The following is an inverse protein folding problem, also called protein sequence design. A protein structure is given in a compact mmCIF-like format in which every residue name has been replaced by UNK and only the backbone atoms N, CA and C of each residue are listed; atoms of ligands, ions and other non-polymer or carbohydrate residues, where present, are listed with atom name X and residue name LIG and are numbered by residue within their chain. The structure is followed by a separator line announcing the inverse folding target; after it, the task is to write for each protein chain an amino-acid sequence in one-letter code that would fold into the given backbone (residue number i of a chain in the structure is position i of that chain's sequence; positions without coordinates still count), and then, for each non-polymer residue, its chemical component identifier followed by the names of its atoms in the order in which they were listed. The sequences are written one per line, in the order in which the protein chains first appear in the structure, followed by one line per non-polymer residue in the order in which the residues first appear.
data_IF_612034933844
#
_entry.id   IF_612034933844
#
_cell.length_a   1.000
_cell.length_b   1.000
_cell.length_c   1.000
_cell.angle_alpha   90.00
_cell.angle_beta   90.00
_cell.angle_gamma   90.00
#
_symmetry.space_group_name_H-M   'P 1'
#
loop_
_entity.id
_entity.type
_entity.pdbx_description
1 polymer ?
#
# COMPACT_ATOMS: atom_id res chain seq x y z
N UNK A 1 -29.95 -1.70 0.25
CA UNK A 1 -28.34 -1.96 0.30
C UNK A 1 -28.30 -3.18 1.69
N UNK A 2 -28.26 -4.44 1.42
CA UNK A 2 -28.28 -5.24 2.46
C UNK A 2 -27.36 -5.19 3.12
N UNK A 3 -26.83 -5.09 4.82
CA UNK A 3 -25.67 -5.18 5.28
C UNK A 3 -24.60 -6.39 4.97
N UNK A 4 -25.12 -7.49 4.79
CA UNK A 4 -24.11 -8.67 4.69
C UNK A 4 -23.48 -8.42 3.41
N UNK A 5 -24.12 -7.65 2.16
CA UNK A 5 -23.95 -7.45 1.20
C UNK A 5 -22.33 -6.59 0.97
N UNK A 6 -22.74 -5.56 2.19
CA UNK A 6 -21.53 -4.28 1.99
C UNK A 6 -20.52 -5.05 2.68
N UNK A 7 -20.12 -5.96 4.03
CA UNK A 7 -19.59 -6.07 4.01
C UNK A 7 -18.70 -7.62 3.72
N UNK A 8 -19.87 -8.12 2.88
CA UNK A 8 -18.91 -8.77 1.52
C UNK A 8 -18.10 -8.58 0.34
N UNK A 9 -18.33 -7.71 0.38
CA UNK A 9 -17.67 -6.55 -0.29
C UNK A 9 -16.32 -5.58 0.25
N UNK A 10 -16.20 -5.57 1.06
CA UNK A 10 -15.31 -4.79 1.73
C UNK A 10 -14.36 -6.02 1.82
N UNK A 11 -14.60 -7.01 2.01
CA UNK A 11 -13.70 -8.39 2.61
C UNK A 11 -12.93 -8.64 1.00
N UNK A 12 -13.96 -8.47 0.26
CA UNK A 12 -13.57 -9.13 -1.43
C UNK A 12 -12.76 -8.09 -2.09
N UNK A 13 -12.61 -6.64 -1.36
CA UNK A 13 -12.00 -5.64 -1.75
C UNK A 13 -10.72 -5.45 -1.10
N UNK A 14 -10.34 -6.09 0.05
CA UNK A 14 -9.06 -6.20 0.94
C UNK A 14 -8.44 -7.45 0.51
N UNK A 15 -8.81 -8.21 0.50
CA UNK A 15 -8.10 -9.56 -0.61
C UNK A 15 -7.86 -9.45 -1.82
N UNK A 16 -8.41 -8.37 -2.67
CA UNK A 16 -8.20 -8.04 -4.01
C UNK A 16 -6.76 -7.31 -3.58
N UNK A 17 -6.82 -6.14 -2.49
CA UNK A 17 -5.64 -5.07 -1.91
C UNK A 17 -4.69 -5.98 -1.98
N UNK A 18 -4.91 -7.00 -1.02
CA UNK A 18 -3.82 -7.87 -0.69
C UNK A 18 -3.01 -8.30 -1.54
N UNK A 19 -3.53 -8.68 -2.52
CA UNK A 19 -3.04 -9.35 -4.09
C UNK A 19 -2.40 -8.62 -4.90
N UNK A 20 -3.37 -7.98 -5.56
CA UNK A 20 -2.98 -6.55 -6.25
C UNK A 20 -1.67 -5.28 -6.28
N UNK A 21 -2.03 -5.62 -4.45
CA UNK A 21 -1.10 -4.32 -4.28
C UNK A 21 0.52 -4.55 -4.41
N UNK A 22 0.65 -5.60 -3.24
CA UNK A 22 2.10 -6.59 -3.70
C UNK A 22 2.72 -6.41 -5.46
N UNK A 23 1.41 -6.78 -6.00
CA UNK A 23 2.11 -7.07 -7.49
C UNK A 23 2.46 -5.97 -8.08
N UNK A 24 1.73 -4.88 -8.19
CA UNK A 24 1.67 -3.78 -8.93
C UNK A 24 2.48 -2.72 -8.34
N UNK A 25 3.23 -3.32 -7.25
CA UNK A 25 4.47 -2.40 -6.24
C UNK A 25 5.71 -3.10 -6.51
N UNK A 26 5.92 -4.17 -7.37
CA UNK A 26 7.06 -4.95 -7.74
C UNK A 26 7.00 -4.48 -9.22
N UNK A 27 5.72 -4.17 -10.58
CA UNK A 27 5.65 -3.81 -11.23
C UNK A 27 5.86 -2.09 -11.26
N UNK A 28 7.56 -2.18 -11.47
CA UNK A 28 7.93 -0.98 -10.97
C UNK A 28 8.26 -0.27 -12.58
N UNK A 29 7.53 0.27 -13.28
CA UNK A 29 7.65 0.44 -15.22
C UNK A 29 8.55 1.49 -14.88
N UNK A 30 9.86 1.09 -15.99
CA UNK A 30 10.94 2.17 -16.62
C UNK A 30 10.55 2.86 -17.75
N UNK A 31 9.59 3.77 -18.01
CA UNK A 31 9.53 4.55 -19.55
C UNK A 31 10.43 5.47 -19.84
N UNK A 32 11.49 5.30 -19.07
CA UNK A 32 12.54 6.57 -19.67
C UNK A 32 13.92 6.12 -18.45
N UNK A 33 15.11 5.62 -19.10
CA UNK A 33 15.91 5.26 -18.55
C UNK A 33 16.70 4.81 -16.95
N UNK A 34 15.74 3.86 -16.48
CA UNK A 34 16.21 3.45 -15.54
C UNK A 34 16.03 4.19 -14.03
N UNK A 35 15.93 5.66 -14.29
CA UNK A 35 16.10 6.31 -13.04
C UNK A 35 14.78 6.98 -12.59
N UNK A 36 13.60 6.44 -13.30
CA UNK A 36 12.37 7.07 -12.77
C UNK A 36 11.67 5.82 -12.47
N UNK A 37 11.67 5.21 -11.38
CA UNK A 37 10.61 4.48 -10.61
C UNK A 37 9.12 4.68 -10.55
N UNK A 38 8.48 4.37 -11.30
CA UNK A 38 6.59 4.75 -11.04
C UNK A 38 5.88 3.47 -10.61
N UNK A 39 6.03 3.43 -8.88
CA UNK A 39 5.12 2.70 -8.89
C UNK A 39 4.05 2.52 -9.09
N UNK A 40 3.40 1.66 -9.48
CA UNK A 40 1.71 2.02 -9.78
C UNK A 40 1.12 1.39 -8.10
N UNK A 41 1.37 0.80 -7.05
CA UNK A 41 1.05 0.20 -5.88
C UNK A 41 0.49 1.40 -5.18
N UNK A 42 0.82 2.38 -5.24
CA UNK A 42 0.47 3.87 -4.46
C UNK A 42 -0.58 4.23 -5.06
N UNK A 43 -1.00 4.69 -6.47
CA UNK A 43 -2.06 4.92 -6.62
C UNK A 43 -3.43 4.01 -6.47
N UNK A 44 -2.77 2.84 -6.84
CA UNK A 44 -3.86 1.40 -6.83
C UNK A 44 -4.31 1.27 -5.24
N UNK A 45 -3.45 1.56 -4.18
CA UNK A 45 -3.65 1.30 -2.97
C UNK A 45 -5.02 2.42 -2.36
N UNK A 46 -4.17 3.73 -2.79
CA UNK A 46 -5.24 4.52 -2.73
C UNK A 46 -6.45 4.44 -3.10
N UNK A 47 -6.36 4.37 -4.19
CA UNK A 47 -8.38 4.02 -5.16
C UNK A 47 -9.11 2.87 -4.40
N UNK A 48 -8.17 1.73 -4.32
CA UNK A 48 -8.59 0.72 -3.31
C UNK A 48 -9.19 0.86 -1.81
N UNK A 49 -8.64 1.42 -0.86
CA UNK A 49 -8.75 1.86 -0.11
C UNK A 49 -9.97 3.00 0.33
N UNK A 50 -10.26 3.74 -1.07
CA UNK A 50 -11.48 4.53 -1.05
C UNK A 50 -12.60 3.81 -1.12
N UNK A 51 -12.32 3.09 -1.92
CA UNK A 51 -13.75 1.86 -1.54
C UNK A 51 -14.11 0.92 -0.79
N UNK A 52 -13.62 1.24 -0.06
CA UNK A 52 -13.22 0.32 1.89
C UNK A 52 -14.49 1.21 2.45
N UNK A 53 -16.10 1.07 2.99
CA UNK A 53 -16.30 1.44 3.89
C UNK A 53 -16.67 1.09 4.89
N UNK A 54 -16.56 -0.37 5.19
CA UNK A 54 -16.55 -0.46 7.04
C UNK A 54 -15.22 -0.81 7.56
N UNK A 55 -14.47 -0.99 6.84
CA UNK A 55 -13.40 -1.72 7.14
C UNK A 55 -11.97 -0.08 7.31
N UNK A 56 -11.59 0.30 8.79
CA UNK A 56 -10.88 0.97 8.95
C UNK A 56 -9.39 0.47 8.16
N UNK A 57 -9.19 1.73 7.60
CA UNK A 57 -7.88 1.31 6.49
C UNK A 57 -6.40 1.75 6.71
N UNK A 58 -6.70 1.83 8.27
CA UNK A 58 -4.94 1.56 9.08
C UNK A 58 -4.93 -0.35 9.04
N UNK A 59 -6.09 -0.53 9.40
CA UNK A 59 -6.27 -2.66 9.18
C UNK A 59 -6.03 -3.10 8.07
N UNK A 60 -6.24 -2.46 6.87
CA UNK A 60 -6.17 -2.75 5.32
C UNK A 60 -4.74 -2.35 5.13
N UNK A 61 -3.87 -1.21 5.82
CA UNK A 61 -2.21 -1.16 5.61
C UNK A 61 -1.63 -1.14 5.85
N UNK A 62 -2.05 -2.31 7.38
CA UNK A 62 -1.15 -3.22 7.92
C UNK A 62 -1.58 -4.22 7.27
N UNK A 63 -2.18 -4.83 6.75
CA UNK A 63 -2.25 -6.39 6.85
C UNK A 63 -1.79 -6.47 5.11
N UNK A 64 -1.64 -5.16 4.25
CA UNK A 64 -1.25 -4.80 3.17
C UNK A 64 0.35 -4.67 2.75
N UNK A 65 0.86 -3.86 4.02
CA UNK A 65 2.55 -3.84 4.11
C UNK A 65 2.89 -5.09 4.39
N UNK A 66 2.35 -6.51 5.54
CA UNK A 66 2.19 -7.58 5.67
C UNK A 66 2.69 -8.17 4.33
N UNK A 67 1.54 -8.38 3.71
CA UNK A 67 1.96 -8.86 2.33
C UNK A 67 2.79 -8.63 1.14
N UNK A 68 2.68 -7.39 1.36
CA UNK A 68 4.04 -6.48 0.25
C UNK A 68 5.15 -7.09 0.97
N UNK A 69 5.91 -7.06 1.89
CA UNK A 69 6.90 -7.41 2.39
C UNK A 69 7.08 -9.16 2.63
N UNK A 70 6.16 -9.83 2.64
CA UNK A 70 6.30 -11.39 2.55
C UNK A 70 6.05 -11.58 0.74
N UNK A 71 5.09 -10.87 0.40
CA UNK A 71 5.55 -11.32 -1.62
C UNK A 71 7.26 -10.88 -2.30
N UNK A 72 7.55 -10.09 -1.57
CA UNK A 72 9.11 -9.51 -1.61
C UNK A 72 9.76 -10.56 -1.66
N UNK A 73 9.77 -10.92 0.02
CA UNK A 73 10.65 -11.74 0.45
C UNK A 73 10.43 -13.25 -0.24
N UNK A 74 9.01 -13.64 -0.31
CA UNK A 74 8.83 -14.58 -1.48
C UNK A 74 10.16 -15.27 -2.84
N UNK A 75 9.69 -13.73 -3.20
CA UNK A 75 10.20 -13.01 -4.54
C UNK A 75 11.52 -13.23 -4.75
N UNK A 76 12.51 -12.54 -3.52
CA UNK A 76 13.74 -12.88 -3.67
C UNK A 76 14.43 -14.17 -2.98
N UNK A 77 13.76 -15.18 -2.30
CA UNK A 77 14.21 -16.80 -1.91
C UNK A 77 14.07 -17.24 -3.70
N UNK A 78 12.88 -16.70 -4.27
CA UNK A 78 12.24 -17.99 -5.59
C UNK A 78 13.95 -17.19 -6.56
N UNK A 79 13.94 -16.17 -6.87
CA UNK A 79 14.98 -15.43 -7.55
C UNK A 79 16.56 -15.72 -7.14
N UNK A 80 16.88 -15.38 -5.99
CA UNK A 80 18.00 -15.41 -5.44
C UNK A 80 18.91 -16.94 -5.00
N UNK A 81 19.36 -17.61 -5.07
CA UNK A 81 20.06 -19.20 -4.86
C UNK A 81 21.37 -19.05 -3.33
N UNK A 82 21.18 -17.78 -2.64
CA UNK A 82 22.35 -17.23 -1.98
C UNK A 82 21.52 -16.21 -0.72
N UNK A 83 20.22 -17.07 -0.30
CA UNK A 83 19.05 -16.27 0.83
C UNK A 83 19.71 -15.72 2.29
N UNK A 84 20.06 -15.05 2.44
CA UNK A 84 20.18 -14.15 3.71
C UNK A 84 19.21 -13.90 4.00
N UNK A 85 18.46 -14.35 4.96
CA UNK A 85 17.00 -14.02 5.02
C UNK A 85 16.99 -13.10 5.83
N UNK A 86 17.65 -12.93 6.55
CA UNK A 86 18.10 -11.39 7.40
C UNK A 86 18.10 -10.06 7.15
N UNK A 87 19.09 -10.33 5.74
CA UNK A 87 19.37 -9.11 5.29
C UNK A 87 18.71 -8.40 3.88
N UNK A 88 17.63 -9.29 3.55
CA UNK A 88 16.85 -9.28 2.58
C UNK A 88 15.36 -8.74 2.95
N UNK A 89 15.13 -9.26 4.68
CA UNK A 89 14.20 -8.76 5.20
C UNK A 89 14.32 -7.19 5.83
N UNK A 90 15.84 -6.63 5.96
CA UNK A 90 15.98 -5.33 7.06
C UNK A 90 16.15 -4.58 5.68
N UNK A 91 16.31 -4.67 4.22
CA UNK A 91 16.42 -3.72 3.14
C UNK A 91 14.90 -3.33 2.91
N UNK A 92 14.00 -3.94 3.23
CA UNK A 92 12.56 -4.41 2.73
C UNK A 92 11.81 -3.61 3.84
N UNK A 93 11.93 -3.91 5.07
CA UNK A 93 11.27 -3.09 6.34
C UNK A 93 11.01 -1.79 6.16
N UNK A 94 11.19 -1.03 5.27
CA UNK A 94 10.94 0.56 5.61
C UNK A 94 9.51 0.79 4.76
N UNK A 95 9.71 -0.12 3.59
CA UNK A 95 8.31 -0.84 2.38
C UNK A 95 7.26 -1.13 3.43
N UNK A 96 7.09 -1.52 4.66
CA UNK A 96 5.93 -2.17 5.53
C UNK A 96 5.79 -0.65 5.97
N UNK A 97 6.57 -0.06 6.82
CA UNK A 97 5.99 1.20 7.32
C UNK A 97 5.53 2.14 6.58
N UNK A 98 5.88 2.29 5.30
CA UNK A 98 4.91 2.91 4.50
C UNK A 98 3.65 2.25 3.99
N UNK A 99 3.39 1.48 3.86
CA UNK A 99 1.91 1.36 3.96
C UNK A 99 1.08 1.39 5.20
N UNK A 100 2.03 0.91 6.03
CA UNK A 100 1.37 1.17 7.94
C UNK A 100 1.24 2.69 8.15
N UNK A 101 1.71 3.77 7.60
CA UNK A 101 1.39 5.30 7.52
C UNK A 101 1.08 5.74 6.94
N UNK A 102 0.72 4.94 5.64
CA UNK A 102 -0.36 5.47 4.63
C UNK A 102 -1.40 5.25 5.07
N UNK A 103 -2.13 3.41 5.34
CA UNK A 103 -3.43 3.77 5.77
C UNK A 103 -3.59 3.87 7.26
N UNK A 104 -2.86 4.41 8.18
CA UNK A 104 -2.97 5.20 9.43
C UNK A 104 -3.17 6.31 9.14
N UNK A 105 -2.96 7.63 7.96
CA UNK A 105 -2.85 8.72 7.80
C UNK A 105 -4.45 8.47 7.53
N UNK A 106 -4.47 7.70 6.38
CA UNK A 106 -5.92 7.73 5.15
C UNK A 106 -7.22 7.44 6.39
N UNK A 107 -6.83 6.64 7.52
CA UNK A 107 -7.99 6.56 8.61
C UNK A 107 -7.88 7.45 9.28
N UNK A 108 -6.85 8.08 9.66
CA UNK A 108 -6.89 9.43 10.77
C UNK A 108 -8.03 10.16 10.34
N UNK A 109 -7.21 10.68 9.33
CA UNK A 109 -8.04 11.57 8.08
C UNK A 109 -9.72 11.16 7.27
N UNK A 110 -10.22 10.48 8.07
CA UNK A 110 -11.35 9.77 7.24
C UNK A 110 -11.69 10.28 5.81
N UNK A 111 -10.61 9.87 5.29
CA UNK A 111 -10.60 10.25 3.79
C UNK A 111 -11.63 9.24 3.04
N UNK A 112 -12.53 8.58 3.48
CA UNK A 112 -13.28 8.08 2.77
C UNK A 112 -14.89 8.73 3.49
N UNK A 113 -14.92 9.31 4.15
CA UNK A 113 -16.02 10.14 4.59
C UNK A 113 -16.22 11.06 3.15
N UNK A 114 -15.11 11.85 2.62
CA UNK A 114 -14.97 13.31 1.82
C UNK A 114 -15.73 12.61 0.42
N UNK A 115 -16.38 11.74 0.36
CA UNK A 115 -16.85 11.42 -0.75
C UNK A 115 -17.26 11.91 -2.31
N UNK A 116 -17.96 13.47 -2.07
CA UNK A 116 -18.44 14.02 -2.12
C UNK A 116 -17.52 15.55 -2.97
N UNK A 117 -16.32 15.19 -2.20
CA UNK A 117 -15.45 16.57 -2.72
C UNK A 117 -13.80 15.56 -3.55
N UNK A 118 -14.09 15.22 -4.47
CA UNK A 118 -12.81 14.24 -5.44
C UNK A 118 -11.51 15.35 -4.99
N UNK A 119 -11.62 16.39 -5.08
CA UNK A 119 -10.33 17.62 -5.16
C UNK A 119 -10.18 17.55 -3.44
N UNK A 120 -10.66 17.09 -2.90
CA UNK A 120 -10.09 17.16 -1.53
C UNK A 120 -9.37 16.10 -1.02
N UNK A 121 -10.17 14.97 -1.55
CA UNK A 121 -9.44 13.49 -1.55
C UNK A 121 -8.24 13.55 -2.25
N UNK A 122 -8.10 14.29 -3.64
CA UNK A 122 -6.97 13.94 -4.08
C UNK A 122 -5.90 14.59 -3.44
N UNK A 123 -5.85 16.03 -2.59
CA UNK A 123 -4.92 16.86 -1.92
C UNK A 123 -4.69 16.22 -0.75
N UNK A 124 -5.49 15.61 -0.13
CA UNK A 124 -5.28 14.73 1.41
C UNK A 124 -4.30 13.40 0.90
N UNK A 125 -4.47 12.54 -0.42
CA UNK A 125 -3.97 11.90 -0.73
C UNK A 125 -2.82 12.23 -1.03
N UNK A 126 -2.06 12.69 -1.81
CA UNK A 126 -0.90 13.51 -1.85
C UNK A 126 -0.09 14.04 -0.83
N UNK A 127 -1.01 14.16 0.10
CA UNK A 127 -0.07 14.74 1.17
C UNK A 127 0.28 13.53 2.07
N UNK A 128 -0.69 12.50 2.17
CA UNK A 128 -0.36 11.34 3.04
C UNK A 128 0.87 10.98 2.13
N UNK A 129 1.01 10.59 0.65
CA UNK A 129 1.99 9.89 0.07
C UNK A 129 3.07 10.55 0.59
N UNK A 130 3.02 12.13 -0.05
CA UNK A 130 4.20 12.74 0.83
C UNK A 130 4.67 12.48 2.21
N UNK A 131 4.23 12.69 3.37
CA UNK A 131 4.79 12.05 4.36
C UNK A 131 5.27 10.73 4.47
N UNK A 132 4.64 9.39 3.60
CA UNK A 132 4.58 8.30 3.34
C UNK A 132 5.84 8.37 3.32
N UNK A 133 6.24 8.68 2.04
CA UNK A 133 7.29 8.66 0.91
C UNK A 133 8.39 8.98 1.73
N UNK A 134 8.23 10.16 2.58
CA UNK A 134 9.19 11.23 3.63
C UNK A 134 9.68 9.90 5.02
N UNK A 135 8.71 9.32 5.49
CA UNK A 135 9.21 8.46 6.49
C UNK A 135 9.79 7.27 5.79
N UNK A 136 9.32 6.18 5.03
CA UNK A 136 10.29 5.69 4.18
C UNK A 136 11.69 5.96 3.92
N UNK A 137 12.16 7.25 3.36
CA UNK A 137 12.99 7.88 3.12
C UNK A 137 13.94 7.83 4.44
N UNK A 138 13.16 8.07 5.33
CA UNK A 138 13.92 8.48 6.83
C UNK A 138 14.68 7.49 7.46
N UNK A 139 14.30 6.15 6.88
CA UNK A 139 14.36 4.55 7.47
C UNK A 139 15.51 4.20 6.88
N UNK A 140 15.48 4.30 5.53
CA UNK A 140 16.83 4.02 4.36
C UNK A 140 18.10 5.01 4.80
N UNK A 141 18.21 6.23 5.29
CA UNK A 141 19.02 6.77 6.23
C UNK A 141 19.72 6.16 7.64
#
# INVERSE_FOLDING_TARGET
MNWNQLWKKDISLLIILMVVVPIAGELNFHPFNDTFRVSFGTPLFFFLLLFLRKIPAAAAGILVGICVVLFRVCLDWIMQGSFHMTESFYLRYPVFFYYFIYGSLFSLCRVNKFHQKPIVIGCLGITIEIIASMSELAIYH
#
